data_IF_105467425305
#
_entry.id   IF_105467425305
#
_cell.length_a   1.000
_cell.length_b   1.000
_cell.length_c   1.000
_cell.angle_alpha   90.00
_cell.angle_beta   90.00
_cell.angle_gamma   90.00
#
_symmetry.space_group_name_H-M   'P 1'
#
loop_
_entity.id
_entity.type
_entity.pdbx_description
1 polymer ?
#
# COMPACT_ATOMS: atom_id res chain seq x y z
N UNK A 1 -0.40 -4.72 21.85
CA UNK A 1 -0.57 -3.94 21.24
C UNK A 1 0.34 -3.75 19.81
N UNK A 2 -0.03 -3.31 19.00
CA UNK A 2 1.27 -2.87 17.95
C UNK A 2 1.42 -1.75 17.85
N UNK A 3 3.23 -1.78 17.37
CA UNK A 3 3.76 -0.39 17.42
C UNK A 3 4.63 -0.40 16.44
N UNK A 4 5.27 1.04 15.98
CA UNK A 4 5.51 1.08 15.09
C UNK A 4 6.69 0.33 14.06
N UNK A 5 7.84 -0.08 14.91
CA UNK A 5 8.59 -1.15 14.86
C UNK A 5 8.03 -2.28 14.22
N UNK A 6 6.70 -2.93 14.61
CA UNK A 6 5.95 -3.70 14.35
C UNK A 6 5.62 -3.58 12.21
N UNK A 7 5.32 -2.31 11.91
CA UNK A 7 4.87 -1.76 10.80
C UNK A 7 6.28 -1.98 10.14
N UNK A 8 7.60 -1.39 10.52
CA UNK A 8 8.59 -1.66 9.76
C UNK A 8 9.03 -3.14 9.17
N UNK A 9 8.93 -3.99 10.57
CA UNK A 9 9.02 -5.08 10.40
C UNK A 9 8.49 -6.07 9.41
N UNK A 10 7.39 -5.73 9.20
CA UNK A 10 5.91 -5.56 8.19
C UNK A 10 6.77 -6.29 7.08
N UNK A 11 6.81 -4.68 6.42
CA UNK A 11 7.67 -4.07 5.58
C UNK A 11 8.86 -4.57 5.02
N UNK A 12 9.95 -4.89 5.92
CA UNK A 12 10.77 -5.66 5.66
C UNK A 12 10.75 -6.61 4.96
N UNK A 13 10.27 -7.58 5.74
CA UNK A 13 9.73 -8.61 5.42
C UNK A 13 8.80 -9.40 3.96
N UNK A 14 7.77 -8.35 3.50
CA UNK A 14 7.09 -8.25 2.39
C UNK A 14 8.10 -7.63 1.42
N UNK A 15 9.13 -6.82 0.99
CA UNK A 15 9.79 -5.88 0.09
C UNK A 15 9.66 -6.77 -1.07
N UNK A 16 10.31 -7.68 -0.61
CA UNK A 16 10.54 -8.72 -2.33
C UNK A 16 9.85 -9.62 -3.02
N UNK A 17 8.18 -9.46 -2.60
CA UNK A 17 7.04 -9.86 -2.84
C UNK A 17 5.53 -8.90 -3.10
N UNK A 18 5.71 -7.57 -3.02
CA UNK A 18 4.74 -6.67 -2.73
C UNK A 18 5.45 -6.00 -4.23
N UNK A 19 4.13 -4.76 -4.86
CA UNK A 19 4.37 -3.84 -5.31
C UNK A 19 4.60 -2.88 -4.83
N UNK A 20 5.52 -1.83 -5.11
CA UNK A 20 5.63 -0.61 -4.40
C UNK A 20 4.65 -0.18 -5.95
N UNK A 21 3.09 0.20 -5.10
CA UNK A 21 1.92 0.90 -5.50
C UNK A 21 2.43 2.09 -6.17
N UNK A 22 1.79 3.16 -7.10
CA UNK A 22 1.95 4.54 -7.52
C UNK A 22 0.96 4.91 -6.53
N UNK A 23 1.72 6.21 -6.85
CA UNK A 23 0.90 7.71 -6.55
C UNK A 23 0.61 8.23 -7.32
N UNK A 24 -0.80 8.21 -7.65
CA UNK A 24 -1.54 8.91 -8.73
C UNK A 24 -2.15 10.56 -8.26
N UNK A 25 -2.45 11.08 -9.34
CA UNK A 25 -3.66 12.84 -8.95
C UNK A 25 -4.38 12.37 -9.82
N UNK A 26 -5.36 13.36 -10.26
CA UNK A 26 -6.25 13.78 -11.24
C UNK A 26 -6.51 15.28 -11.24
N UNK A 27 -6.28 15.98 -12.46
CA UNK A 27 -6.36 17.23 -12.20
C UNK A 27 -8.09 17.55 -12.04
N UNK A 28 -8.81 16.32 -12.57
CA UNK A 28 -10.22 17.11 -12.11
C UNK A 28 -10.63 16.59 -11.02
N UNK A 29 -10.23 15.73 -10.13
CA UNK A 29 -10.42 15.75 -8.60
C UNK A 29 -9.71 16.60 -7.41
N UNK A 30 -8.78 17.08 -8.38
CA UNK A 30 -8.04 18.14 -7.28
C UNK A 30 -8.58 19.34 -7.43
N UNK A 31 -9.38 20.10 -8.81
CA UNK A 31 -10.16 21.18 -9.41
C UNK A 31 -11.37 21.21 -8.54
N UNK A 32 -12.06 19.74 -8.34
CA UNK A 32 -13.26 19.25 -7.51
C UNK A 32 -13.16 19.53 -6.23
N UNK A 33 -12.01 19.26 -5.54
CA UNK A 33 -11.51 19.51 -4.50
C UNK A 33 -10.92 20.65 -3.30
N UNK A 34 -10.45 21.84 -4.96
CA UNK A 34 -9.60 23.00 -4.57
C UNK A 34 -8.70 22.66 -3.66
N UNK A 35 -7.56 21.72 -3.57
CA UNK A 35 -6.78 21.02 -3.34
C UNK A 35 -5.65 19.78 -4.27
N UNK A 36 -4.73 19.46 -3.84
CA UNK A 36 -4.08 18.55 -4.61
C UNK A 36 -4.46 17.09 -3.96
N UNK A 37 -4.90 15.88 -4.42
CA UNK A 37 -5.02 15.08 -4.10
C UNK A 37 -4.25 13.69 -4.26
N UNK A 38 -3.70 13.34 -3.67
CA UNK A 38 -2.94 11.87 -4.19
C UNK A 38 -3.56 10.29 -3.73
N UNK A 39 -3.05 9.89 -4.80
CA UNK A 39 -4.01 8.07 -4.86
C UNK A 39 -3.07 7.35 -4.59
N UNK A 40 -3.05 6.53 -3.30
CA UNK A 40 -2.03 5.26 -3.01
C UNK A 40 -2.89 4.16 -3.65
N UNK A 41 -2.80 3.61 -4.56
CA UNK A 41 -3.00 2.99 -6.03
C UNK A 41 -2.85 1.09 -5.49
N UNK A 42 -3.75 1.05 -4.24
CA UNK A 42 -3.58 -0.75 -3.78
C UNK A 42 -4.79 -1.34 -4.18
N UNK A 43 -5.49 -0.84 -5.43
CA UNK A 43 -5.86 -1.78 -6.59
C UNK A 43 -5.05 -2.36 -7.79
N UNK A 44 -3.99 -1.86 -7.61
CA UNK A 44 -2.79 -2.37 -8.59
C UNK A 44 -2.22 -3.17 -7.50
N UNK A 45 -2.31 -3.08 -6.44
CA UNK A 45 -1.68 -4.42 -5.82
C UNK A 45 -1.43 -5.61 -5.94
N UNK A 46 -0.37 -6.59 -6.13
CA UNK A 46 -0.90 -8.13 -5.86
C UNK A 46 -2.65 -8.41 -5.78
N UNK A 47 -3.17 -9.11 -6.74
CA UNK A 47 -4.47 -9.85 -6.25
C UNK A 47 -5.21 -8.31 -6.51
N UNK A 48 -5.68 -7.64 -7.29
CA UNK A 48 -6.13 -6.03 -6.68
C UNK A 48 -6.48 -5.57 -5.71
N UNK A 49 -5.67 -5.58 -4.69
CA UNK A 49 -5.94 -4.99 -3.18
C UNK A 49 -5.18 -4.72 -2.36
N UNK A 50 -4.86 -3.89 -1.66
CA UNK A 50 -4.68 -3.97 -0.66
C UNK A 50 -3.94 -5.37 0.63
N UNK A 51 -5.11 -6.34 0.40
CA UNK A 51 -4.82 -7.10 1.51
C UNK A 51 -3.63 -8.50 1.23
N UNK A 52 -2.86 -8.55 0.07
CA UNK A 52 -1.53 -9.23 -0.28
C UNK A 52 -0.56 -8.83 0.77
N UNK A 53 -0.77 -7.28 1.32
CA UNK A 53 0.74 -7.15 2.59
C UNK A 53 0.56 -7.98 4.02
N UNK A 54 -1.22 -7.93 4.06
CA UNK A 54 -1.38 -8.49 5.53
C UNK A 54 -1.14 -9.98 5.51
N UNK A 55 -1.61 -10.58 4.35
CA UNK A 55 -1.76 -12.19 4.07
C UNK A 55 -0.40 -12.89 4.20
N UNK A 56 0.86 -12.17 3.03
CA UNK A 56 2.07 -12.55 3.09
C UNK A 56 2.83 -11.74 4.67
N UNK A 57 2.92 -10.91 5.26
CA UNK A 57 3.00 -10.58 6.28
C UNK A 57 2.98 -12.01 7.54
N UNK A 58 1.70 -12.37 7.62
CA UNK A 58 1.17 -13.20 8.21
C UNK A 58 1.62 -14.59 8.15
N UNK A 59 1.76 -15.30 6.87
CA UNK A 59 2.27 -16.01 6.36
C UNK A 59 3.69 -16.74 6.70
N UNK A 60 4.25 -17.95 7.13
CA UNK A 60 5.23 -18.31 7.76
C UNK A 60 6.37 -19.14 6.13
N UNK A 61 6.02 -18.33 4.77
CA UNK A 61 6.40 -18.74 3.39
C UNK A 61 7.27 -17.71 2.81
N UNK A 62 7.78 -16.57 3.75
CA UNK A 62 8.44 -15.67 3.50
C UNK A 62 9.29 -15.83 4.75
#
# INVERSE_FOLDING_TARGET
MFSFEDIYSAADRIKNVIHVTPVMTSSYIDSLCDMKVYFKCEHLQKTGSFKARGALNASNFL
#
